data_IF_063986788258
#
_entry.id   IF_063986788258
#
_cell.length_a   1.000
_cell.length_b   1.000
_cell.length_c   1.000
_cell.angle_alpha   90.00
_cell.angle_beta   90.00
_cell.angle_gamma   90.00
#
_symmetry.space_group_name_H-M   'P 1'
#
loop_
_entity.id
_entity.type
_entity.pdbx_description
1 polymer ?
#
# COMPACT_ATOMS: atom_id res chain seq x y z
N UNK A 1 62.09 6.53 -19.00
CA UNK A 1 60.76 6.05 -18.91
C UNK A 1 59.52 6.94 -18.42
N UNK A 2 58.93 7.59 -19.25
CA UNK A 2 57.87 8.72 -18.52
C UNK A 2 56.84 7.87 -17.51
N UNK A 3 56.55 8.21 -16.48
CA UNK A 3 55.22 8.65 -16.00
C UNK A 3 54.94 9.82 -15.49
N UNK A 4 53.48 10.53 -15.84
CA UNK A 4 52.70 11.53 -16.05
C UNK A 4 52.13 12.26 -14.69
N UNK A 5 52.51 13.20 -14.37
CA UNK A 5 51.68 14.33 -13.91
C UNK A 5 49.97 13.45 -14.21
N UNK A 6 49.06 12.73 -12.30
CA UNK A 6 47.87 13.14 -12.93
C UNK A 6 47.62 14.12 -12.02
N UNK A 7 47.35 15.07 -12.48
CA UNK A 7 46.83 15.91 -11.62
C UNK A 7 45.13 15.84 -10.92
N UNK A 8 45.34 15.54 -9.98
CA UNK A 8 43.72 14.84 -9.45
C UNK A 8 42.87 16.45 -8.79
N UNK A 9 42.22 16.66 -10.10
CA UNK A 9 41.04 17.74 -10.09
C UNK A 9 39.87 17.81 -8.82
N UNK A 10 40.62 18.18 -7.78
CA UNK A 10 39.01 18.07 -6.70
C UNK A 10 37.75 17.74 -6.98
N UNK A 11 37.13 16.36 -6.66
CA UNK A 11 36.13 16.30 -7.35
C UNK A 11 35.41 17.33 -6.18
N UNK A 12 33.76 17.32 -6.52
CA UNK A 12 32.80 18.23 -6.10
C UNK A 12 32.65 17.05 -4.42
N UNK A 13 32.57 16.51 -4.43
CA UNK A 13 33.16 15.33 -2.87
C UNK A 13 33.77 16.09 -2.00
N UNK A 14 34.90 16.09 -2.27
CA UNK A 14 36.28 17.17 -2.01
C UNK A 14 35.84 18.46 -1.09
N UNK A 15 34.53 19.32 -1.51
CA UNK A 15 34.45 19.83 -1.12
C UNK A 15 33.28 19.82 0.60
N UNK A 16 34.44 20.54 1.57
CA UNK A 16 34.06 20.71 2.92
C UNK A 16 32.12 20.77 3.36
N UNK A 17 31.47 19.79 3.72
CA UNK A 17 30.19 19.21 4.16
C UNK A 17 30.22 19.78 5.02
N UNK A 18 29.60 21.26 5.89
CA UNK A 18 29.18 21.14 6.97
C UNK A 18 28.34 20.28 7.59
N UNK A 19 28.57 19.17 7.88
CA UNK A 19 27.63 18.45 9.20
C UNK A 19 27.50 19.75 9.93
N UNK A 20 26.52 20.48 9.75
CA UNK A 20 25.91 21.47 10.86
C UNK A 20 25.55 20.56 11.92
N UNK A 21 25.86 20.68 13.10
CA UNK A 21 26.34 20.28 14.25
C UNK A 21 24.58 19.38 14.82
N UNK A 22 25.11 17.99 14.52
CA UNK A 22 24.55 16.71 14.63
C UNK A 22 23.68 16.61 16.00
N UNK A 23 23.11 17.92 16.43
CA UNK A 23 22.90 18.27 17.71
C UNK A 23 21.33 17.63 17.16
N UNK A 24 20.83 18.09 15.83
CA UNK A 24 19.61 17.58 15.39
C UNK A 24 18.74 16.04 15.52
N UNK A 25 19.88 15.55 15.28
CA UNK A 25 19.53 13.93 15.74
C UNK A 25 19.45 13.37 16.97
N UNK A 26 20.09 13.98 18.06
CA UNK A 26 19.70 13.11 19.32
C UNK A 26 18.31 12.91 19.31
N UNK A 27 17.77 13.48 19.13
CA UNK A 27 16.11 13.82 19.26
C UNK A 27 15.30 12.28 17.71
N UNK A 28 15.98 12.31 16.64
CA UNK A 28 15.96 11.38 16.20
C UNK A 28 16.80 9.98 16.21
N UNK A 29 16.99 9.37 17.08
CA UNK A 29 16.81 7.83 17.77
C UNK A 29 15.36 7.31 17.91
N UNK A 30 15.23 6.30 17.56
CA UNK A 30 13.99 5.75 18.42
C UNK A 30 14.35 5.95 20.25
N UNK A 31 12.87 5.94 20.29
CA UNK A 31 12.69 6.78 21.65
C UNK A 31 13.34 5.24 22.75
N UNK A 32 13.43 5.74 23.72
CA UNK A 32 13.43 4.77 25.45
C UNK A 32 12.28 4.73 25.28
N UNK A 33 11.71 3.07 25.10
CA UNK A 33 10.78 2.73 25.33
C UNK A 33 10.35 2.76 26.94
N UNK A 34 11.30 2.90 27.69
CA UNK A 34 11.33 2.99 29.32
C UNK A 34 10.39 4.45 29.75
N UNK A 35 10.87 5.56 28.31
CA UNK A 35 10.34 7.32 28.83
C UNK A 35 9.28 7.48 28.36
N UNK A 36 8.73 6.34 27.16
CA UNK A 36 7.98 6.81 26.11
C UNK A 36 6.42 6.47 26.39
N UNK A 37 5.81 7.95 26.55
CA UNK A 37 4.14 8.05 26.41
C UNK A 37 3.40 7.19 26.20
N UNK A 38 2.99 5.82 26.91
CA UNK A 38 1.85 4.81 25.99
C UNK A 38 2.61 3.69 26.17
N UNK A 39 3.93 3.72 26.34
CA UNK A 39 4.61 2.41 26.61
C UNK A 39 4.48 1.54 27.34
N UNK A 40 4.30 0.31 27.48
CA UNK A 40 4.34 -0.78 28.63
C UNK A 40 5.44 -0.52 29.83
N UNK A 41 4.82 -0.58 31.15
CA UNK A 41 6.11 -0.43 32.05
C UNK A 41 6.50 -1.68 32.02
N UNK A 42 7.88 -1.53 32.75
CA UNK A 42 8.36 -2.93 32.76
C UNK A 42 7.80 -3.54 34.28
N UNK A 43 6.94 -3.13 34.94
CA UNK A 43 6.07 -3.66 36.06
C UNK A 43 5.43 -4.53 35.24
N UNK A 44 4.59 -3.88 34.08
CA UNK A 44 3.34 -4.30 33.53
C UNK A 44 4.07 -5.87 32.32
N UNK A 45 5.06 -4.97 31.75
CA UNK A 45 5.66 -6.68 31.42
C UNK A 45 6.31 -7.61 32.51
N UNK A 46 6.27 -7.72 33.23
CA UNK A 46 6.14 -8.78 34.48
C UNK A 46 4.97 -9.25 34.68
N UNK A 47 3.87 -8.73 35.20
CA UNK A 47 2.41 -8.59 35.28
C UNK A 47 2.41 -9.85 33.94
N UNK A 48 2.59 -9.55 32.91
CA UNK A 48 2.32 -10.12 31.34
C UNK A 48 2.35 -11.93 31.43
N UNK A 49 1.61 -12.52 32.10
CA UNK A 49 1.83 -14.13 31.69
C UNK A 49 1.94 -14.30 30.27
N UNK A 50 2.97 -14.84 30.11
CA UNK A 50 3.63 -16.04 29.05
C UNK A 50 1.97 -17.22 28.73
N UNK A 51 1.43 -16.99 27.77
CA UNK A 51 0.36 -18.26 27.91
C UNK A 51 0.98 -18.78 26.29
N UNK A 52 1.03 -19.76 26.74
CA UNK A 52 2.48 -20.95 25.73
C UNK A 52 1.13 -21.33 24.82
N UNK A 53 1.40 -22.00 23.51
CA UNK A 53 0.61 -22.27 22.94
C UNK A 53 -0.61 -23.50 23.44
N UNK A 54 -1.74 -23.88 23.56
CA UNK A 54 -2.63 -24.38 24.02
C UNK A 54 -1.75 -26.16 23.65
N UNK A 55 -1.40 -26.63 22.40
CA UNK A 55 -0.37 -27.55 21.95
C UNK A 55 0.63 -27.49 20.95
N UNK A 56 1.39 -28.05 20.68
CA UNK A 56 2.58 -28.03 19.80
C UNK A 56 2.43 -27.77 18.31
N UNK A 57 3.14 -26.56 17.97
CA UNK A 57 3.27 -26.27 16.89
C UNK A 57 4.11 -26.68 16.01
N UNK A 58 3.76 -27.54 14.36
CA UNK A 58 4.71 -27.38 13.63
C UNK A 58 5.68 -28.91 13.97
N UNK A 59 5.18 -29.89 15.83
CA UNK A 59 5.83 -30.95 15.75
C UNK A 59 5.68 -32.35 14.30
N UNK A 60 4.46 -32.34 13.79
CA UNK A 60 4.28 -32.93 12.85
C UNK A 60 3.64 -32.76 12.15
N UNK A 61 4.37 -31.79 11.22
CA UNK A 61 4.68 -31.14 10.34
C UNK A 61 5.65 -32.12 9.03
N UNK A 62 5.30 -32.02 8.15
CA UNK A 62 7.02 -32.82 6.82
C UNK A 62 7.66 -31.80 7.18
N UNK A 63 8.99 -32.09 7.11
CA UNK A 63 10.25 -31.36 7.34
C UNK A 63 10.94 -30.98 8.38
N UNK A 64 10.98 -31.57 8.84
CA UNK A 64 11.27 -31.84 10.74
C UNK A 64 12.29 -32.40 10.84
N UNK A 65 12.60 -33.65 9.82
CA UNK A 65 13.38 -34.29 9.73
C UNK A 65 14.86 -33.93 8.77
N UNK A 66 15.47 -34.43 8.60
CA UNK A 66 16.70 -34.42 7.66
C UNK A 66 16.52 -35.05 6.55
N UNK A 67 16.35 -35.81 6.34
CA UNK A 67 15.87 -37.11 5.64
C UNK A 67 14.06 -36.40 4.78
N UNK A 68 13.42 -35.57 5.33
CA UNK A 68 12.19 -35.22 5.23
C UNK A 68 12.72 -34.21 3.42
N UNK A 69 13.39 -33.13 4.62
CA UNK A 69 14.20 -31.73 4.10
C UNK A 69 14.55 -32.21 2.47
N UNK A 70 15.67 -33.18 3.03
CA UNK A 70 16.24 -33.54 1.35
C UNK A 70 15.22 -34.41 0.33
N UNK A 71 14.65 -35.12 1.03
CA UNK A 71 13.56 -35.85 -0.54
C UNK A 71 12.31 -34.69 -0.64
N UNK A 72 12.02 -33.50 0.04
CA UNK A 72 10.87 -32.50 -0.11
C UNK A 72 9.60 -33.39 0.08
N UNK A 73 8.76 -32.23 0.12
CA UNK A 73 7.03 -32.35 0.08
C UNK A 73 6.36 -32.62 -1.39
N UNK A 74 5.61 -33.71 -1.65
CA UNK A 74 4.91 -33.84 -3.01
C UNK A 74 4.28 -32.86 -3.14
N UNK A 75 3.55 -32.66 -4.24
CA UNK A 75 2.18 -31.41 -4.62
C UNK A 75 1.30 -32.14 -3.76
N UNK A 76 0.63 -33.37 -3.85
CA UNK A 76 -0.26 -34.00 -3.24
C UNK A 76 -0.41 -33.85 -1.67
N UNK A 77 0.97 -33.67 -1.55
CA UNK A 77 0.87 -34.03 0.19
C UNK A 77 0.40 -31.95 0.70
N UNK A 78 1.22 -31.25 -0.08
CA UNK A 78 1.19 -29.84 0.26
C UNK A 78 -0.72 -29.44 0.08
N UNK A 79 -1.28 -30.13 -1.11
CA UNK A 79 -2.60 -29.73 -1.39
C UNK A 79 -3.00 -29.94 -0.43
N UNK A 80 -3.20 -31.47 0.48
CA UNK A 80 -3.83 -32.39 1.55
C UNK A 80 -3.82 -31.18 3.13
N UNK A 81 -2.65 -30.06 2.98
CA UNK A 81 -2.72 -29.46 4.21
C UNK A 81 -3.09 -28.23 3.66
N UNK A 82 -3.81 -27.75 3.10
CA UNK A 82 -4.46 -26.57 2.37
C UNK A 82 -6.20 -26.21 3.35
N UNK A 83 -6.07 -25.55 3.86
CA UNK A 83 -7.31 -25.08 4.78
C UNK A 83 -8.19 -24.66 4.05
N UNK A 84 -9.65 -24.66 3.81
CA UNK A 84 -10.65 -23.10 3.07
C UNK A 84 -10.35 -22.28 3.41
N UNK A 85 -10.13 -21.26 2.32
CA UNK A 85 -10.55 -19.56 2.81
C UNK A 85 -11.65 -19.32 3.75
N UNK A 86 -11.70 -18.74 4.59
CA UNK A 86 -12.65 -18.27 5.73
C UNK A 86 -13.04 -16.88 5.18
N UNK A 87 -14.35 -16.99 4.17
CA UNK A 87 -15.32 -15.78 4.03
C UNK A 87 -15.47 -15.36 5.48
N UNK A 88 -15.03 -14.24 5.42
CA UNK A 88 -15.71 -13.11 6.33
C UNK A 88 -17.11 -13.00 5.96
N UNK A 89 -18.33 -13.11 7.13
CA UNK A 89 -19.56 -12.49 6.59
C UNK A 89 -19.41 -11.30 5.85
N UNK A 90 -20.86 -11.52 5.01
CA UNK A 90 -21.08 -10.24 4.23
C UNK A 90 -21.16 -8.79 5.03
N UNK A 91 -20.84 -7.61 4.68
CA UNK A 91 -21.12 -6.27 5.15
C UNK A 91 -20.25 -6.30 6.71
N UNK A 92 -19.54 -5.09 7.05
CA UNK A 92 -18.74 -4.66 7.91
C UNK A 92 -19.57 -3.73 8.86
N UNK A 93 -21.25 -4.71 9.35
CA UNK A 93 -22.21 -4.33 9.90
C UNK A 93 -22.58 -2.74 9.93
N UNK A 94 -21.86 -1.89 8.94
CA UNK A 94 -22.23 -0.51 8.69
C UNK A 94 -23.33 -0.12 7.80
N UNK A 95 -25.01 0.33 7.94
CA UNK A 95 -25.31 0.07 6.97
C UNK A 95 -26.45 -0.86 6.89
N UNK A 96 -25.89 -1.63 7.37
CA UNK A 96 -26.89 -3.42 6.79
C UNK A 96 -27.90 -3.58 8.03
N UNK A 97 -28.35 -2.48 8.70
CA UNK A 97 -30.14 -2.25 9.54
C UNK A 97 -31.24 -2.40 8.30
N UNK A 98 -32.03 -3.74 8.71
CA UNK A 98 -33.34 -3.25 7.69
C UNK A 98 -34.08 -2.71 8.27
N UNK A 99 -34.14 -1.54 6.79
CA UNK A 99 -35.31 -0.65 6.80
C UNK A 99 -34.41 0.79 7.23
N UNK A 100 -33.18 0.57 7.64
CA UNK A 100 -32.15 2.02 7.92
C UNK A 100 -31.74 2.76 7.05
N UNK A 101 -31.34 4.04 7.24
CA UNK A 101 -30.17 4.81 5.91
C UNK A 101 -29.77 4.04 4.71
N UNK A 102 -29.23 3.15 5.40
CA UNK A 102 -28.34 2.42 4.25
C UNK A 102 -26.73 2.78 4.43
N UNK A 103 -25.62 1.99 3.90
CA UNK A 103 -24.15 2.27 4.53
C UNK A 103 -24.54 4.17 4.03
N UNK A 104 -23.70 5.37 5.01
CA UNK A 104 -23.48 6.28 4.71
C UNK A 104 -22.21 6.36 3.35
N UNK A 105 -23.24 6.99 2.34
CA UNK A 105 -22.07 6.78 0.34
C UNK A 105 -22.11 8.65 0.67
N UNK A 106 -20.62 9.00 0.40
CA UNK A 106 -20.26 10.34 0.23
C UNK A 106 -20.85 10.70 -1.04
N UNK A 107 -22.05 12.16 -0.87
CA UNK A 107 -22.59 12.39 -2.41
C UNK A 107 -21.50 12.97 -3.34
N UNK A 108 -20.40 13.14 -2.69
CA UNK A 108 -19.06 13.10 -3.85
C UNK A 108 -18.27 11.63 -4.38
N UNK A 109 -18.78 10.90 -3.72
CA UNK A 109 -18.26 9.53 -4.63
C UNK A 109 -18.54 9.15 -5.89
N UNK A 110 -19.77 9.94 -6.63
CA UNK A 110 -20.15 9.67 -7.79
C UNK A 110 -20.56 8.49 -7.55
N UNK A 111 -22.26 8.20 -8.88
CA UNK A 111 -22.36 6.62 -9.06
C UNK A 111 -22.01 5.95 -10.31
N UNK A 112 -21.50 6.67 -11.35
CA UNK A 112 -20.61 6.47 -12.55
C UNK A 112 -19.21 6.68 -12.69
N UNK A 113 -18.74 5.66 -13.19
CA UNK A 113 -17.25 5.48 -13.25
C UNK A 113 -17.05 6.16 -14.51
N UNK A 114 -15.64 7.21 -14.22
CA UNK A 114 -15.05 8.06 -15.23
C UNK A 114 -14.72 7.36 -16.61
N UNK A 115 -14.91 7.53 -17.47
CA UNK A 115 -14.08 6.57 -18.89
C UNK A 115 -12.79 7.81 -19.22
N UNK A 116 -12.08 7.33 -20.29
CA UNK A 116 -11.20 7.74 -20.80
C UNK A 116 -11.44 9.19 -21.58
N UNK A 117 -10.72 10.17 -21.12
CA UNK A 117 -11.18 11.61 -21.54
C UNK A 117 -10.22 11.81 -22.89
N UNK A 118 -10.40 11.98 -23.70
CA UNK A 118 -9.89 12.44 -25.26
C UNK A 118 -10.51 13.87 -25.26
N UNK A 119 -9.17 14.98 -25.83
CA UNK A 119 -9.28 16.38 -26.09
C UNK A 119 -9.64 16.36 -27.71
N UNK A 120 -10.02 17.40 -28.37
CA UNK A 120 -10.58 17.69 -29.78
C UNK A 120 -9.99 17.23 -30.37
N UNK A 121 -8.48 17.23 -30.30
CA UNK A 121 -7.30 17.45 -31.08
C UNK A 121 -6.82 16.01 -31.12
N UNK A 122 -7.24 15.12 -30.70
CA UNK A 122 -6.77 13.52 -30.01
C UNK A 122 -5.48 13.58 -29.14
N UNK A 123 -4.90 15.01 -29.02
CA UNK A 123 -3.31 14.50 -28.47
C UNK A 123 -2.52 14.85 -29.79
N UNK A 124 -2.71 14.66 -31.26
CA UNK A 124 -1.84 14.49 -32.16
C UNK A 124 -1.78 15.49 -33.72
N UNK A 125 -3.53 16.25 -33.04
CA UNK A 125 -3.54 17.29 -33.81
C UNK A 125 -3.17 18.89 -33.64
N UNK A 126 -2.91 19.92 -34.05
CA UNK A 126 -2.74 21.58 -33.54
C UNK A 126 -4.01 21.84 -32.61
N UNK A 127 -2.96 22.03 -31.17
CA UNK A 127 -4.68 22.48 -30.28
C UNK A 127 -5.42 24.12 -30.80
N UNK A 128 -6.26 23.77 -30.94
CA UNK A 128 -7.18 24.82 -31.40
C UNK A 128 -8.25 26.12 -30.42
N UNK A 129 -7.68 25.25 -28.90
CA UNK A 129 -8.86 25.36 -28.25
C UNK A 129 -8.06 26.15 -26.74
N UNK A 130 -8.47 27.05 -26.56
CA UNK A 130 -7.62 27.68 -24.87
C UNK A 130 -8.13 26.74 -23.60
N UNK A 131 -9.20 26.31 -24.10
CA UNK A 131 -9.58 25.82 -22.72
C UNK A 131 -9.12 24.37 -22.28
N UNK A 132 -8.88 23.58 -21.25
CA UNK A 132 -8.67 22.35 -20.71
C UNK A 132 -9.90 21.81 -21.05
N UNK A 133 -10.17 21.59 -22.32
CA UNK A 133 -11.46 20.29 -22.62
C UNK A 133 -11.11 18.84 -22.81
N UNK A 134 -12.12 18.11 -22.58
CA UNK A 134 -12.09 16.76 -22.64
C UNK A 134 -13.24 16.10 -23.12
N UNK A 135 -13.31 15.28 -23.78
CA UNK A 135 -14.82 14.59 -23.64
C UNK A 135 -14.49 13.01 -23.66
N UNK A 136 -15.51 12.41 -22.35
CA UNK A 136 -15.29 10.85 -22.23
C UNK A 136 -15.85 10.47 -23.14
N UNK A 137 -15.22 9.29 -23.77
CA UNK A 137 -15.10 7.77 -24.91
C UNK A 137 -15.56 6.87 -24.37
N UNK A 138 -15.90 6.85 -22.88
CA UNK A 138 -16.19 5.36 -22.35
C UNK A 138 -14.58 4.65 -21.56
N UNK A 139 -15.01 3.42 -21.17
CA UNK A 139 -14.15 2.95 -20.00
C UNK A 139 -13.60 2.21 -21.34
N UNK A 140 -12.22 1.66 -20.81
CA UNK A 140 -11.18 0.99 -21.92
C UNK A 140 -11.30 -0.38 -21.19
N UNK A 141 -12.49 -1.04 -21.95
CA UNK A 141 -13.44 -2.66 -21.68
C UNK A 141 -11.81 -3.69 -21.43
N UNK A 142 -11.30 -3.27 -20.15
CA UNK A 142 -10.19 -4.15 -19.92
C UNK A 142 -8.67 -3.80 -19.36
N UNK A 143 -8.53 -2.32 -20.14
CA UNK A 143 -6.92 -1.96 -19.65
C UNK A 143 -6.73 -0.89 -18.74
N UNK A 144 -7.94 -0.47 -18.12
CA UNK A 144 -7.88 0.19 -17.31
C UNK A 144 -7.68 0.22 -16.14
N UNK A 145 -6.45 0.74 -15.80
CA UNK A 145 -5.41 0.78 -14.58
C UNK A 145 -6.21 0.96 -13.14
N UNK A 146 -6.17 0.72 -12.15
CA UNK A 146 -6.52 0.43 -10.80
C UNK A 146 -6.98 1.94 -10.25
N UNK A 147 -6.27 2.43 -10.84
CA UNK A 147 -6.37 4.51 -10.50
C UNK A 147 -7.43 4.79 -11.65
N UNK A 148 -7.45 3.83 -12.81
CA UNK A 148 -8.85 4.54 -14.18
C UNK A 148 -9.98 3.79 -13.24
N UNK A 149 -10.27 3.02 -12.61
CA UNK A 149 -10.94 2.07 -11.89
C UNK A 149 -11.60 2.55 -10.51
N UNK A 150 -10.80 3.48 -10.10
CA UNK A 150 -11.07 4.41 -8.91
C UNK A 150 -12.09 5.42 -9.11
N UNK A 151 -11.50 5.99 -10.24
CA UNK A 151 -12.27 7.20 -10.50
C UNK A 151 -13.83 7.81 -10.96
N UNK A 152 -14.74 8.20 -10.60
CA UNK A 152 -15.94 8.51 -10.76
C UNK A 152 -16.86 9.67 -11.36
N UNK A 153 -17.98 9.82 -11.64
CA UNK A 153 -18.63 11.34 -12.19
C UNK A 153 -18.96 11.71 -11.08
N UNK A 154 -19.17 12.84 -10.54
CA UNK A 154 -20.19 13.71 -9.67
C UNK A 154 -20.55 14.80 -10.17
N UNK A 155 -21.66 14.33 -10.29
CA UNK A 155 -23.08 15.39 -11.40
C UNK A 155 -22.76 16.75 -10.61
N UNK A 156 -22.61 17.55 -11.36
CA UNK A 156 -23.04 19.22 -11.17
C UNK A 156 -24.33 19.60 -10.81
N UNK A 157 -24.26 19.57 -10.10
CA UNK A 157 -25.68 20.56 -8.88
C UNK A 157 -26.79 21.70 -10.05
N UNK A 158 -25.50 22.45 -11.20
CA UNK A 158 -26.19 23.21 -11.65
C UNK A 158 -26.63 22.83 -12.82
N UNK A 159 -26.14 21.26 -13.67
CA UNK A 159 -26.42 21.11 -14.98
C UNK A 159 -28.18 20.92 -14.63
N UNK A 160 -29.03 21.52 -15.48
CA UNK A 160 -30.35 21.34 -15.53
C UNK A 160 -30.15 20.28 -16.44
N UNK A 161 -31.42 19.18 -16.20
CA UNK A 161 -31.78 18.05 -16.72
C UNK A 161 -32.08 18.43 -18.33
N UNK A 162 -31.72 17.61 -19.45
CA UNK A 162 -32.24 17.58 -20.67
C UNK A 162 -33.17 17.22 -20.94
#
# INVERSE_FOLDING_TARGET
MSDRQSEQTPMADDAYQPTGSNEEQEDAGPLDMQDAVGERTYDDMLDEGYSPPERPLGVTKHGTTAAEQHAGETLDERLGQEVPDVTPPAGDEIGDLPGGEGEPVDPEAGAARAGRLVAPDEGTHTDTTKEEVAQDVGIDGGAAGAEEAAMHVVPDETELPE
#
